data_IF_200402065801
#
_entry.id   IF_200402065801
#
_cell.length_a   1.000
_cell.length_b   1.000
_cell.length_c   1.000
_cell.angle_alpha   90.00
_cell.angle_beta   90.00
_cell.angle_gamma   90.00
#
_symmetry.space_group_name_H-M   'P 1'
#
loop_
_entity.id
_entity.type
_entity.pdbx_description
1 polymer ?
#
# COMPACT_ATOMS: atom_id res chain seq x y z
N UNK A 1 -8.86 30.62 24.55
CA UNK A 1 -7.41 30.23 24.80
C UNK A 1 -6.73 30.51 23.75
N UNK A 2 -5.45 31.05 24.24
CA UNK A 2 -4.43 31.61 23.68
C UNK A 2 -3.47 30.35 23.22
N UNK A 3 -3.07 30.72 22.15
CA UNK A 3 -1.81 29.74 21.17
C UNK A 3 -0.92 29.52 22.05
N UNK A 4 -0.66 28.41 21.86
CA UNK A 4 0.59 27.72 23.00
C UNK A 4 1.18 26.77 22.21
N UNK A 5 2.77 26.77 22.32
CA UNK A 5 3.56 25.63 21.89
C UNK A 5 3.84 24.57 22.83
N UNK A 6 3.32 23.00 21.98
CA UNK A 6 2.95 22.34 22.48
C UNK A 6 4.33 21.40 23.82
N UNK A 7 4.32 20.73 24.55
CA UNK A 7 5.32 20.00 25.60
C UNK A 7 6.40 19.38 24.38
N UNK A 8 7.29 19.18 24.76
CA UNK A 8 7.78 18.05 23.45
C UNK A 8 7.18 16.60 23.71
N UNK A 9 6.72 16.28 25.04
CA UNK A 9 6.27 14.69 25.17
C UNK A 9 5.06 14.51 24.40
N UNK A 10 3.83 15.57 24.22
CA UNK A 10 2.62 15.62 24.08
C UNK A 10 2.89 15.81 22.05
N UNK A 11 3.66 16.38 21.87
CA UNK A 11 3.83 16.54 20.22
C UNK A 11 4.33 15.19 19.88
N UNK A 12 5.18 14.75 20.82
CA UNK A 12 5.37 13.42 20.11
C UNK A 12 4.86 12.83 20.35
N UNK A 13 4.10 11.92 21.31
CA UNK A 13 2.76 11.11 21.15
C UNK A 13 1.73 11.54 20.23
N UNK A 14 0.97 12.91 19.77
CA UNK A 14 0.76 13.04 19.13
C UNK A 14 0.64 12.53 17.28
N UNK A 15 2.03 13.15 17.26
CA UNK A 15 2.94 12.29 16.04
C UNK A 15 2.95 11.19 15.94
N UNK A 16 3.35 10.64 16.74
CA UNK A 16 3.08 9.04 17.10
C UNK A 16 1.99 7.82 16.77
N UNK A 17 1.04 9.19 16.96
CA UNK A 17 -0.60 8.69 16.60
C UNK A 17 -0.76 8.45 15.25
N UNK A 18 -0.48 9.22 14.26
CA UNK A 18 -0.39 9.30 12.73
C UNK A 18 0.07 8.10 12.18
N UNK A 19 1.37 7.65 12.73
CA UNK A 19 2.29 6.74 12.36
C UNK A 19 2.04 5.52 13.01
N UNK A 20 1.46 5.34 14.49
CA UNK A 20 1.46 3.85 14.42
C UNK A 20 -0.08 3.99 15.42
N UNK A 21 -0.88 3.63 14.75
CA UNK A 21 -2.30 3.41 15.71
C UNK A 21 -2.49 1.66 16.38
N UNK A 22 -1.66 0.81 15.36
CA UNK A 22 -1.86 -0.47 16.17
C UNK A 22 -0.59 -1.29 16.52
N UNK A 23 -0.68 -2.34 16.82
CA UNK A 23 0.20 -3.36 16.88
C UNK A 23 0.90 -3.93 15.21
N UNK A 24 0.16 -3.90 14.41
CA UNK A 24 0.70 -4.26 13.15
C UNK A 24 1.26 -3.29 12.18
N UNK A 25 1.02 -2.20 12.57
CA UNK A 25 1.33 -0.44 12.13
C UNK A 25 2.94 -0.73 12.58
N UNK A 26 3.32 -1.54 13.87
CA UNK A 26 4.66 -1.21 14.44
C UNK A 26 5.70 -2.43 13.61
N UNK A 27 4.72 -3.51 13.61
CA UNK A 27 5.23 -4.54 13.16
C UNK A 27 5.83 -4.10 11.20
N UNK A 28 4.77 -3.86 10.54
CA UNK A 28 4.89 -3.14 9.45
C UNK A 28 5.99 -2.03 9.17
N UNK A 29 6.34 -1.45 9.88
CA UNK A 29 7.42 -0.16 9.97
C UNK A 29 9.12 -0.66 9.75
N UNK A 30 8.74 -1.81 11.23
CA UNK A 30 9.78 -2.86 11.83
C UNK A 30 10.35 -4.02 10.45
N UNK A 31 9.29 -4.61 9.87
CA UNK A 31 9.74 -5.16 8.92
C UNK A 31 10.26 -4.22 7.51
N UNK A 32 9.46 -3.49 7.07
CA UNK A 32 10.11 -2.67 6.22
C UNK A 32 11.25 -2.08 6.21
N UNK A 33 11.55 -1.67 7.45
CA UNK A 33 13.55 -1.52 7.65
C UNK A 33 13.83 -2.23 7.57
N UNK A 34 14.15 -3.85 8.00
CA UNK A 34 14.97 -4.63 8.00
C UNK A 34 14.94 -5.53 5.99
N UNK A 35 13.95 -5.23 5.65
CA UNK A 35 13.77 -5.36 4.17
C UNK A 35 14.94 -4.52 3.50
N UNK A 36 14.60 -3.43 4.30
CA UNK A 36 15.16 -1.99 3.34
C UNK A 36 17.05 -2.10 3.98
N UNK A 37 16.91 -2.75 5.15
CA UNK A 37 18.36 -3.42 5.61
C UNK A 37 19.32 -4.41 4.63
N UNK A 38 18.23 -5.36 3.94
CA UNK A 38 18.70 -6.16 3.05
C UNK A 38 18.87 -7.33 3.76
N UNK A 39 17.74 -7.31 4.26
CA UNK A 39 18.05 -8.52 5.67
C UNK A 39 17.48 -10.12 4.45
N UNK A 40 17.77 -11.34 4.94
CA UNK A 40 17.31 -12.76 4.30
C UNK A 40 16.73 -13.55 5.09
N UNK A 41 16.62 -12.94 6.40
CA UNK A 41 16.05 -13.72 7.50
C UNK A 41 16.19 -12.88 8.57
N UNK A 42 14.38 -12.83 8.59
CA UNK A 42 13.69 -11.93 9.38
C UNK A 42 12.36 -12.70 10.86
N UNK A 43 12.87 -12.59 11.94
CA UNK A 43 12.26 -13.48 12.78
C UNK A 43 11.31 -12.04 13.49
N UNK A 44 10.02 -12.83 13.65
CA UNK A 44 8.99 -11.84 13.90
C UNK A 44 8.53 -12.45 15.37
N UNK A 45 8.47 -11.68 16.83
CA UNK A 45 8.06 -12.42 17.94
C UNK A 45 6.86 -11.69 18.64
N UNK A 46 5.87 -12.43 19.14
CA UNK A 46 4.58 -11.45 19.46
C UNK A 46 3.74 -12.01 20.55
N UNK A 47 3.50 -11.23 22.01
CA UNK A 47 3.31 -11.88 22.99
C UNK A 47 1.91 -10.77 23.57
N UNK A 48 1.10 -11.16 24.13
CA UNK A 48 -0.19 -10.65 24.07
C UNK A 48 -0.71 -9.58 23.29
N UNK A 49 -0.91 -10.39 21.66
CA UNK A 49 -1.27 -9.33 20.30
C UNK A 49 -0.25 -8.38 20.04
N UNK A 50 0.68 -8.26 21.06
CA UNK A 50 1.98 -7.00 19.89
C UNK A 50 1.77 -5.99 21.78
N UNK A 51 0.79 -6.06 22.38
CA UNK A 51 0.81 -5.00 23.28
C UNK A 51 1.95 -5.50 24.73
N UNK A 52 2.03 -6.75 24.44
CA UNK A 52 3.27 -6.77 25.63
C UNK A 52 4.60 -7.21 25.76
N UNK A 53 4.97 -7.68 24.15
CA UNK A 53 6.14 -7.80 23.30
C UNK A 53 5.95 -7.79 21.98
N UNK A 54 6.85 -7.10 21.30
CA UNK A 54 6.96 -7.08 19.92
C UNK A 54 8.70 -7.14 19.41
N UNK A 55 9.23 -8.02 18.69
CA UNK A 55 10.38 -8.46 19.06
C UNK A 55 10.80 -8.43 17.24
N UNK A 56 11.44 -8.38 16.62
CA UNK A 56 11.48 -7.93 15.19
C UNK A 56 13.36 -8.23 15.40
N UNK A 57 13.97 -9.55 14.89
CA UNK A 57 15.28 -9.68 14.36
C UNK A 57 15.70 -10.07 13.09
N UNK A 58 16.53 -9.31 12.51
CA UNK A 58 17.49 -9.55 11.22
C UNK A 58 18.25 -9.39 11.22
N UNK A 59 18.91 -10.44 9.78
CA UNK A 59 20.23 -10.08 9.84
C UNK A 59 21.00 -9.48 8.51
N UNK A 60 20.24 -8.25 8.17
CA UNK A 60 20.63 -7.05 7.72
C UNK A 60 22.11 -6.42 7.93
N UNK A 61 22.38 -5.51 7.28
CA UNK A 61 23.70 -4.67 7.46
C UNK A 61 23.94 -4.21 8.60
N UNK A 62 22.97 -4.11 9.69
CA UNK A 62 23.09 -3.35 10.90
C UNK A 62 22.70 -2.22 10.76
N UNK A 63 23.66 -1.13 12.38
CA UNK A 63 23.16 -0.17 12.37
C UNK A 63 24.65 0.23 13.19
N UNK A 64 25.19 1.03 12.67
CA UNK A 64 26.68 1.40 13.30
C UNK A 64 26.25 1.81 14.89
N UNK A 65 27.74 1.31 15.83
CA UNK A 65 26.73 1.85 17.32
C UNK A 65 26.81 3.42 17.30
N UNK A 66 27.68 4.41 17.01
CA UNK A 66 27.98 5.77 17.09
C UNK A 66 26.60 6.49 16.50
N UNK A 67 25.69 5.57 15.08
CA UNK A 67 24.25 6.02 14.80
C UNK A 67 22.92 5.70 15.17
N UNK A 68 22.76 4.60 16.69
CA UNK A 68 22.13 4.06 16.99
C UNK A 68 21.53 5.22 17.84
N UNK A 69 21.41 6.28 18.74
CA UNK A 69 21.33 7.30 19.37
C UNK A 69 20.37 8.52 17.99
N UNK A 70 21.41 8.35 16.96
CA UNK A 70 20.24 9.03 15.63
C UNK A 70 19.54 7.96 15.29
N UNK A 71 19.37 6.94 15.16
CA UNK A 71 18.65 5.99 14.84
C UNK A 71 17.17 6.33 15.53
N UNK A 72 16.91 6.28 16.81
CA UNK A 72 16.05 7.03 17.37
C UNK A 72 15.19 8.34 17.81
N UNK A 73 16.03 9.03 16.83
CA UNK A 73 15.77 10.72 16.80
C UNK A 73 14.89 10.97 15.71
N UNK A 74 13.98 11.77 15.81
CA UNK A 74 13.09 12.18 15.12
C UNK A 74 13.70 13.05 13.78
N UNK A 75 13.02 12.49 12.48
CA UNK A 75 13.96 13.56 10.84
C UNK A 75 15.57 12.94 10.86
N UNK A 76 15.43 11.41 11.71
CA UNK A 76 16.92 11.16 11.50
C UNK A 76 16.74 10.19 9.98
N UNK A 77 16.92 10.00 9.06
CA UNK A 77 16.95 8.88 7.97
C UNK A 77 18.52 8.85 7.08
N UNK A 78 18.52 7.72 7.03
CA UNK A 78 20.00 7.46 5.98
C UNK A 78 19.71 7.34 4.62
N UNK A 79 18.25 7.44 4.34
CA UNK A 79 17.52 6.89 2.83
C UNK A 79 17.04 7.82 1.82
N UNK A 80 17.22 9.44 2.53
CA UNK A 80 16.76 10.50 1.63
C UNK A 80 18.26 11.45 2.11
N UNK A 81 18.63 11.97 1.02
CA UNK A 81 19.56 13.47 1.05
C UNK A 81 19.48 14.49 0.62
N UNK A 82 18.27 14.49 -0.29
CA UNK A 82 17.91 15.92 -1.08
C UNK A 82 16.56 15.62 -1.67
N UNK A 83 15.90 16.89 -1.25
CA UNK A 83 14.43 17.16 -1.42
C UNK A 83 14.12 16.19 -2.90
N UNK A 84 14.99 16.41 -3.98
CA UNK A 84 14.23 15.36 -5.40
C UNK A 84 14.60 13.76 -4.91
N UNK A 85 14.80 13.49 -3.99
CA UNK A 85 14.59 12.22 -3.49
C UNK A 85 13.56 11.68 -3.12
N UNK A 86 12.62 12.55 -2.58
CA UNK A 86 11.38 12.34 -2.50
C UNK A 86 10.33 11.65 -3.27
N UNK A 87 10.66 12.38 -4.90
CA UNK A 87 9.98 12.00 -6.07
C UNK A 87 10.81 10.84 -6.72
N UNK A 88 12.03 10.21 -5.87
CA UNK A 88 12.54 8.69 -6.42
C UNK A 88 12.59 7.86 -5.45
N UNK A 89 11.72 7.21 -4.66
CA UNK A 89 12.00 6.68 -3.30
C UNK A 89 12.04 5.29 -4.02
N UNK A 90 13.29 4.83 -3.61
CA UNK A 90 13.16 3.21 -3.61
C UNK A 90 13.03 2.62 -2.52
N UNK A 91 13.54 3.00 -1.46
CA UNK A 91 13.10 2.60 0.20
C UNK A 91 11.91 2.24 0.85
N UNK A 92 11.53 1.37 1.48
CA UNK A 92 10.01 1.03 2.15
C UNK A 92 10.02 2.07 3.46
N UNK A 93 11.08 2.38 3.58
CA UNK A 93 10.94 3.35 4.83
C UNK A 93 11.44 5.10 4.16
N UNK A 94 11.33 6.09 4.48
CA UNK A 94 11.80 7.60 3.94
C UNK A 94 12.15 8.21 4.99
N UNK A 95 11.22 8.29 6.05
CA UNK A 95 10.47 9.61 7.13
C UNK A 95 11.66 9.62 8.23
N UNK A 96 12.18 8.63 8.81
CA UNK A 96 13.17 8.72 9.70
C UNK A 96 12.33 9.24 10.79
N UNK A 97 10.83 8.70 11.11
CA UNK A 97 10.30 8.61 12.50
C UNK A 97 10.13 7.41 12.73
N UNK A 98 9.97 6.44 12.47
CA UNK A 98 9.33 5.46 12.73
C UNK A 98 9.54 4.51 14.05
N UNK A 99 10.82 4.73 14.35
CA UNK A 99 11.57 4.29 15.47
C UNK A 99 11.19 4.93 16.82
N UNK A 100 11.86 6.15 16.20
CA UNK A 100 11.02 7.72 17.25
C UNK A 100 9.84 7.54 17.75
N UNK A 101 9.11 7.38 16.94
CA UNK A 101 7.57 7.26 17.47
C UNK A 101 6.89 5.83 18.12
N UNK A 102 7.69 4.80 17.60
CA UNK A 102 7.42 4.00 18.62
C UNK A 102 8.09 3.98 20.09
N UNK A 103 9.78 4.58 20.52
CA UNK A 103 10.37 4.80 21.24
C UNK A 103 9.07 5.60 22.25
N UNK A 104 9.02 6.45 21.79
CA UNK A 104 7.86 7.51 22.39
C UNK A 104 6.55 6.65 23.34
N UNK A 105 6.10 5.64 23.02
CA UNK A 105 4.74 4.95 23.41
C UNK A 105 4.61 3.67 23.89
N UNK A 106 6.41 3.26 23.57
CA UNK A 106 6.23 1.78 24.53
C UNK A 106 8.13 2.04 24.98
N UNK A 107 8.59 0.87 25.72
CA UNK A 107 9.90 0.93 26.03
C UNK A 107 10.46 -0.05 24.80
N UNK A 108 11.52 0.65 24.11
CA UNK A 108 11.81 0.26 23.56
C UNK A 108 13.08 -0.37 23.27
N UNK A 109 13.71 -1.39 23.46
CA UNK A 109 15.35 -1.89 23.16
C UNK A 109 15.81 -1.90 22.18
N UNK A 110 16.95 -1.07 21.35
CA UNK A 110 17.17 -1.23 20.12
C UNK A 110 18.67 -2.07 20.33
N UNK A 111 19.19 -3.58 19.70
CA UNK A 111 20.13 -4.06 19.45
C UNK A 111 20.77 -3.98 18.30
N UNK A 112 21.86 -3.50 17.78
CA UNK A 112 22.39 -3.83 16.25
C UNK A 112 23.97 -4.19 16.32
N UNK A 113 24.34 -4.77 15.57
CA UNK A 113 25.93 -4.69 14.93
C UNK A 113 26.36 -5.32 13.26
N UNK A 114 27.19 -4.82 13.35
CA UNK A 114 27.78 -4.66 12.01
C UNK A 114 28.33 -6.04 11.86
N UNK A 115 27.95 -6.23 9.83
CA UNK A 115 28.96 -7.21 9.52
C UNK A 115 30.32 -7.80 10.16
N UNK A 116 30.78 -8.91 10.71
CA UNK A 116 32.07 -9.14 10.59
C UNK A 116 32.43 -8.19 12.02
N UNK A 117 31.96 -7.67 13.21
CA UNK A 117 32.20 -7.48 14.02
C UNK A 117 31.68 -7.95 15.62
N UNK A 118 32.53 -8.19 16.41
CA UNK A 118 31.95 -8.87 17.50
C UNK A 118 31.62 -8.67 18.78
N UNK A 119 31.13 -7.52 18.36
CA UNK A 119 30.61 -6.51 19.36
C UNK A 119 29.38 -5.45 18.62
N UNK A 120 27.90 -5.64 19.26
CA UNK A 120 27.51 -4.68 18.91
C UNK A 120 27.16 -4.10 19.73
N UNK A 121 25.77 -2.72 19.54
CA UNK A 121 25.69 -1.91 21.06
C UNK A 121 24.21 -2.04 20.74
N UNK A 122 23.89 -1.64 21.74
CA UNK A 122 22.60 -1.53 22.25
C UNK A 122 22.26 -0.10 22.78
N UNK A 123 20.41 0.39 22.74
CA UNK A 123 20.07 1.53 23.31
C UNK A 123 18.60 1.17 24.29
N UNK A 124 18.46 1.78 24.76
CA UNK A 124 17.42 1.39 25.38
C UNK A 124 16.64 2.63 25.44
N UNK A 125 15.24 2.56 25.16
CA UNK A 125 14.70 4.10 25.54
C UNK A 125 12.82 3.69 25.86
N UNK A 126 12.65 4.13 26.75
CA UNK A 126 11.69 4.60 28.13
C UNK A 126 10.82 5.75 27.48
N UNK A 127 9.60 5.83 27.22
CA UNK A 127 8.79 7.20 26.76
C UNK A 127 9.60 8.43 26.20
N UNK A 128 10.43 7.99 24.65
CA UNK A 128 11.18 8.81 24.44
C UNK A 128 12.63 8.87 25.24
N UNK A 129 12.65 8.97 26.36
CA UNK A 129 13.50 9.00 26.95
C UNK A 129 15.08 8.02 26.70
N UNK A 130 16.11 8.12 26.01
CA UNK A 130 17.52 7.19 25.49
C UNK A 130 18.19 7.05 26.94
N UNK A 131 18.37 5.90 26.68
CA UNK A 131 19.97 4.92 27.82
C UNK A 131 21.18 5.20 27.56
N UNK A 132 22.08 6.06 27.95
CA UNK A 132 23.17 5.37 27.29
C UNK A 132 23.57 4.44 26.20
N UNK A 133 24.46 4.26 25.60
CA UNK A 133 24.77 3.26 24.84
C UNK A 133 25.50 1.88 25.52
N UNK A 134 25.20 1.05 25.42
CA UNK A 134 25.60 -0.59 25.88
C UNK A 134 26.37 -1.22 25.22
N UNK A 135 27.46 -1.38 24.98
CA UNK A 135 28.52 -2.54 24.05
C UNK A 135 28.18 -3.59 24.55
N UNK A 136 27.49 -4.74 23.61
CA UNK A 136 26.95 -5.87 23.68
C UNK A 136 27.56 -6.93 22.79
N UNK A 137 27.37 -8.15 23.10
CA UNK A 137 27.75 -9.40 22.24
C UNK A 137 26.49 -9.65 21.50
N UNK A 138 26.47 -9.03 20.09
CA UNK A 138 25.49 -9.54 19.28
C UNK A 138 25.84 -9.93 17.56
N UNK A 139 24.71 -11.04 16.85
CA UNK A 139 24.87 -11.38 15.88
C UNK A 139 25.08 -10.38 15.00
N UNK A 140 25.36 -10.42 13.99
CA UNK A 140 25.20 -9.13 12.45
C UNK A 140 23.44 -8.95 12.38
N UNK A 141 23.06 -7.79 11.88
CA UNK A 141 22.12 -7.57 12.05
C UNK A 141 21.27 -6.65 12.94
N UNK A 142 19.70 -6.64 13.24
CA UNK A 142 19.23 -5.77 14.05
C UNK A 142 18.06 -6.54 14.62
N UNK A 143 18.35 -6.25 16.02
CA UNK A 143 17.19 -6.64 16.66
C UNK A 143 16.24 -5.78 17.86
N UNK A 144 15.13 -5.24 17.35
CA UNK A 144 13.97 -4.04 18.04
C UNK A 144 13.35 -4.89 18.80
N UNK A 145 13.13 -4.76 19.79
CA UNK A 145 12.47 -5.11 20.79
C UNK A 145 11.40 -3.63 21.20
N UNK A 146 9.66 -4.33 21.44
CA UNK A 146 9.07 -2.92 21.97
C UNK A 146 8.37 -3.97 23.11
N UNK A 147 8.24 -3.12 23.98
CA UNK A 147 8.04 -3.83 25.44
C UNK A 147 6.40 -3.08 25.71
N UNK A 148 5.43 -3.16 26.19
CA UNK A 148 4.26 -2.55 26.69
C UNK A 148 4.06 -1.21 25.81
N UNK A 149 3.70 -1.73 24.65
CA UNK A 149 2.88 -0.93 23.64
C UNK A 149 1.68 0.07 24.05
N UNK A 150 1.66 0.95 23.81
CA UNK A 150 0.71 2.39 24.40
C UNK A 150 0.53 2.64 25.95
N UNK A 151 1.57 2.22 26.80
CA UNK A 151 1.35 1.93 28.19
C UNK A 151 1.31 3.31 28.86
N UNK A 152 1.82 4.29 28.28
CA UNK A 152 1.58 5.75 29.03
C UNK A 152 0.70 6.73 27.76
N UNK A 153 -0.26 5.54 26.58
CA UNK A 153 -1.08 6.51 25.63
C UNK A 153 -2.31 5.61 27.32
N UNK A 154 -2.53 5.48 27.63
CA UNK A 154 -4.29 4.78 27.55
C UNK A 154 -5.38 4.33 26.98
N UNK A 155 -5.61 5.92 26.58
CA UNK A 155 -7.02 5.97 25.68
C UNK A 155 -6.64 5.61 24.25
N UNK A 156 -5.33 4.74 23.69
CA UNK A 156 -5.43 4.54 22.87
C UNK A 156 -4.91 3.06 23.13
N UNK A 157 -4.52 2.72 23.77
CA UNK A 157 -4.64 1.33 24.48
C UNK A 157 -5.79 0.50 24.48
N UNK A 158 -7.09 1.18 24.81
CA UNK A 158 -8.51 1.02 24.67
C UNK A 158 -8.85 0.93 23.71
N UNK A 159 -8.85 1.67 22.56
CA UNK A 159 -9.01 1.77 21.18
C UNK A 159 -8.55 0.17 20.20
N UNK A 160 -7.73 -0.38 21.02
CA UNK A 160 -7.38 -1.60 20.31
C UNK A 160 -8.70 -2.56 20.80
N UNK A 161 -8.34 -3.12 19.13
CA UNK A 161 -9.50 -4.56 19.81
C UNK A 161 -9.17 -5.46 19.75
N UNK A 162 -10.15 -6.44 20.44
CA UNK A 162 -9.80 -7.98 20.72
C UNK A 162 -8.27 -8.49 20.20
N UNK A 163 -7.41 -9.22 21.18
CA UNK A 163 -6.65 -9.61 20.87
C UNK A 163 -6.74 -10.87 19.94
N UNK A 164 -7.42 -11.72 19.86
CA UNK A 164 -7.71 -12.18 17.96
C UNK A 164 -7.64 -11.37 17.14
N UNK A 165 -8.13 -10.33 16.99
CA UNK A 165 -8.49 -9.34 15.75
C UNK A 165 -6.73 -8.99 15.71
N UNK A 166 -6.08 -8.22 16.89
CA UNK A 166 -4.79 -8.01 16.42
C UNK A 166 -3.80 -8.82 16.39
N UNK A 167 -3.58 -10.11 16.67
CA UNK A 167 -3.15 -10.96 16.39
C UNK A 167 -3.31 -11.19 14.87
N UNK A 168 -4.64 -11.67 14.16
CA UNK A 168 -4.73 -12.00 12.81
C UNK A 168 -4.78 -10.47 11.82
N UNK A 169 -4.25 -9.47 12.19
CA UNK A 169 -4.05 -8.28 11.75
C UNK A 169 -2.35 -8.32 11.45
N UNK A 170 -1.72 -8.90 11.81
CA UNK A 170 -0.24 -9.22 12.18
C UNK A 170 -0.19 -10.79 11.31
N UNK A 171 -0.75 -11.49 11.13
CA UNK A 171 -0.45 -12.21 10.63
C UNK A 171 -0.86 -12.28 8.99
N UNK A 172 -1.98 -11.51 8.84
CA UNK A 172 -2.26 -10.87 7.03
C UNK A 172 -0.93 -10.04 6.65
N UNK A 173 -0.49 -9.45 7.71
CA UNK A 173 0.39 -8.64 7.39
C UNK A 173 1.79 -9.20 6.68
N UNK A 174 2.22 -10.13 7.84
CA UNK A 174 3.95 -11.04 7.61
C UNK A 174 3.23 -11.72 6.79
N UNK A 175 2.10 -12.63 6.59
CA UNK A 175 1.82 -13.31 5.23
C UNK A 175 1.48 -12.79 3.66
N UNK A 176 1.95 -11.54 3.85
CA UNK A 176 1.47 -10.67 2.60
C UNK A 176 2.73 -10.11 1.96
N UNK A 177 3.86 -10.23 3.25
CA UNK A 177 4.74 -9.49 2.49
C UNK A 177 6.07 -10.80 2.24
N UNK A 178 6.03 -11.82 3.19
CA UNK A 178 6.13 -13.20 2.87
C UNK A 178 5.84 -13.79 1.13
N UNK A 179 4.92 -13.15 0.97
CA UNK A 179 4.49 -13.32 -0.69
C UNK A 179 5.54 -12.58 -1.65
N UNK A 180 5.49 -11.35 -1.31
CA UNK A 180 5.84 -10.29 -1.88
C UNK A 180 7.70 -10.48 -2.00
N UNK A 181 8.14 -10.94 -0.74
CA UNK A 181 9.74 -11.13 -1.10
C UNK A 181 10.35 -12.60 -0.79
N UNK A 182 9.31 -13.79 -1.58
CA UNK A 182 10.17 -15.03 -1.30
C UNK A 182 11.89 -15.45 -1.05
N UNK A 183 12.48 -14.32 -1.35
CA UNK A 183 14.12 -14.67 -1.21
C UNK A 183 14.02 -14.32 0.09
N UNK A 184 13.68 -14.07 1.40
CA UNK A 184 13.73 -13.87 2.53
C UNK A 184 12.66 -15.04 3.67
N UNK A 185 13.56 -15.30 4.38
CA UNK A 185 12.82 -15.84 5.18
C UNK A 185 12.40 -15.89 5.93
N UNK A 186 10.81 -15.73 6.44
CA UNK A 186 10.04 -14.89 7.38
C UNK A 186 9.83 -16.30 8.70
N UNK A 187 9.58 -15.49 10.10
CA UNK A 187 9.27 -16.93 10.66
C UNK A 187 8.17 -15.64 11.53
N UNK A 188 7.70 -16.12 11.79
CA UNK A 188 6.68 -15.51 12.55
C UNK A 188 6.10 -16.58 14.14
N UNK A 189 6.39 -15.84 15.44
CA UNK A 189 5.91 -16.69 16.69
C UNK A 189 4.62 -15.92 17.41
N UNK A 190 3.52 -16.41 17.39
CA UNK A 190 2.77 -16.07 18.24
C UNK A 190 2.75 -16.79 19.94
N UNK A 191 2.89 -15.88 20.67
CA UNK A 191 2.53 -16.78 21.75
C UNK A 191 3.03 -18.42 22.41
N UNK A 192 4.52 -18.28 22.07
CA UNK A 192 5.43 -19.31 21.99
C UNK A 192 5.28 -20.23 20.67
N UNK A 193 3.83 -20.03 19.97
CA UNK A 193 4.22 -20.96 18.97
C UNK A 193 4.47 -20.03 17.77
N UNK A 194 4.82 -21.09 17.03
CA UNK A 194 5.32 -20.73 15.13
C UNK A 194 4.27 -20.95 14.61
N UNK A 195 3.63 -19.40 14.23
CA UNK A 195 2.61 -19.39 13.20
C UNK A 195 2.63 -19.65 11.69
N UNK A 196 3.71 -19.00 11.28
CA UNK A 196 4.73 -18.87 10.08
C UNK A 196 6.07 -19.20 10.01
N UNK A 197 5.78 -19.77 9.04
CA UNK A 197 7.58 -20.08 8.40
C UNK A 197 7.96 -20.33 7.07
N UNK A 198 8.77 -19.44 6.58
CA UNK A 198 8.85 -19.69 4.98
C UNK A 198 10.28 -20.41 4.39
N UNK A 199 10.28 -20.58 3.06
CA UNK A 199 11.79 -21.45 2.58
C UNK A 199 13.18 -20.15 2.69
N UNK A 200 12.77 -19.16 2.14
CA UNK A 200 13.56 -17.99 1.46
C UNK A 200 14.35 -18.78 0.59
N UNK A 201 13.53 -18.86 -0.32
CA UNK A 201 13.92 -19.82 -1.36
C UNK A 201 13.96 -18.89 -3.18
N UNK A 202 12.86 -18.12 -2.79
CA UNK A 202 12.58 -16.96 -4.17
C UNK A 202 11.50 -17.82 -4.77
N UNK A 203 10.83 -18.92 -4.60
CA UNK A 203 9.50 -19.16 -5.13
C UNK A 203 8.27 -18.97 -4.52
N UNK A 204 7.42 -17.64 -5.42
CA UNK A 204 6.65 -17.26 -4.55
C UNK A 204 5.13 -18.45 -4.80
N UNK A 205 5.21 -19.50 -5.04
CA UNK A 205 4.35 -20.53 -5.74
C UNK A 205 4.18 -21.55 -4.19
N UNK A 206 5.38 -21.51 -3.81
CA UNK A 206 5.75 -22.18 -2.64
C UNK A 206 5.39 -22.23 -1.16
N UNK A 207 5.44 -20.13 -1.73
CA UNK A 207 5.03 -19.55 -0.58
C UNK A 207 3.79 -19.40 -0.26
N UNK A 208 3.11 -19.42 -1.61
CA UNK A 208 1.86 -19.81 -1.93
C UNK A 208 1.28 -20.73 -1.22
N UNK A 209 1.94 -21.97 -1.40
CA UNK A 209 1.21 -23.42 -0.88
C UNK A 209 1.36 -23.52 0.71
N UNK A 210 2.32 -23.13 1.35
CA UNK A 210 2.42 -22.68 2.60
C UNK A 210 1.07 -21.85 3.13
N UNK A 211 0.84 -21.10 2.80
CA UNK A 211 -0.11 -19.76 2.96
C UNK A 211 -1.53 -20.04 3.03
N UNK A 212 -2.04 -21.06 1.51
CA UNK A 212 -2.80 -20.89 1.30
C UNK A 212 -3.62 -22.76 0.91
N UNK A 213 -2.25 -23.69 1.20
CA UNK A 213 -2.77 -24.87 1.17
C UNK A 213 -1.91 -25.32 -0.44
N UNK A 214 -1.67 -26.66 -0.58
CA UNK A 214 -0.80 -26.99 -2.26
C UNK A 214 -1.85 -26.62 -3.01
N UNK A 215 -3.26 -27.63 -2.73
CA UNK A 215 -4.24 -27.43 -3.85
C UNK A 215 -4.74 -25.92 -4.59
N UNK A 216 -4.79 -25.19 -3.80
CA UNK A 216 -4.85 -23.77 -4.09
C UNK A 216 -3.50 -23.11 -4.80
N UNK A 217 -2.27 -23.23 -4.21
CA UNK A 217 -1.46 -22.64 -4.84
C UNK A 217 -1.12 -23.26 -6.22
N UNK A 218 -1.19 -25.08 -6.76
CA UNK A 218 -0.95 -25.21 -7.92
C UNK A 218 -2.56 -24.99 -9.06
N UNK A 219 -3.76 -24.71 -8.47
CA UNK A 219 -4.82 -24.06 -9.27
C UNK A 219 -4.36 -22.29 -9.61
N UNK A 220 -3.47 -21.94 -9.05
CA UNK A 220 -3.47 -20.23 -9.12
C UNK A 220 -3.26 -19.90 -10.64
N UNK A 221 -3.02 -18.61 -11.36
CA UNK A 221 -3.03 -18.39 -12.57
C UNK A 221 -2.30 -17.68 -12.19
N UNK A 222 -0.47 -17.98 -13.19
CA UNK A 222 0.06 -16.97 -13.47
C UNK A 222 0.02 -15.43 -14.31
N UNK A 223 0.03 -14.36 -13.56
CA UNK A 223 -0.15 -12.94 -14.73
C UNK A 223 1.23 -12.66 -14.86
N UNK A 224 1.31 -12.58 -16.02
CA UNK A 224 3.24 -11.44 -16.58
C UNK A 224 2.75 -10.97 -17.63
N UNK A 225 2.82 -9.70 -17.73
CA UNK A 225 2.41 -8.87 -18.48
C UNK A 225 3.51 -7.24 -18.28
N UNK A 226 4.33 -6.97 -19.58
CA UNK A 226 4.59 -5.72 -19.62
C UNK A 226 4.56 -5.04 -20.69
N UNK A 227 4.41 -3.79 -20.57
CA UNK A 227 4.15 -2.95 -21.30
C UNK A 227 5.27 -1.56 -20.91
N UNK A 228 4.92 -0.51 -22.27
CA UNK A 228 6.60 -0.14 -22.17
C UNK A 228 6.92 0.51 -20.84
N UNK A 229 6.19 1.29 -19.51
CA UNK A 229 6.73 1.64 -18.62
C UNK A 229 5.98 0.87 -17.17
N UNK A 230 4.95 -0.42 -17.43
CA UNK A 230 3.97 -0.81 -16.61
C UNK A 230 4.28 -2.54 -17.14
N UNK A 231 4.91 -3.28 -15.73
CA UNK A 231 5.31 -4.45 -15.79
C UNK A 231 3.98 -5.10 -14.38
N UNK A 232 3.14 -5.69 -14.88
CA UNK A 232 2.43 -6.81 -13.95
C UNK A 232 3.06 -8.31 -13.66
N UNK A 233 3.24 -8.57 -12.31
CA UNK A 233 3.86 -9.58 -12.59
C UNK A 233 2.79 -10.38 -11.23
N UNK A 234 3.05 -11.71 -10.90
CA UNK A 234 1.97 -12.48 -9.95
C UNK A 234 0.96 -13.23 -10.24
N UNK A 235 -0.06 -13.23 -9.13
CA UNK A 235 -1.23 -14.37 -9.43
C UNK A 235 -2.27 -14.41 -8.79
N UNK A 236 -3.38 -14.72 -9.80
CA UNK A 236 -5.00 -14.74 -9.51
C UNK A 236 -5.66 -16.10 -9.66
N UNK A 237 -6.83 -15.87 -9.13
CA UNK A 237 -7.67 -17.61 -8.97
C UNK A 237 -8.30 -17.64 -10.15
N UNK A 238 -8.51 -18.84 -10.71
CA UNK A 238 -9.58 -19.12 -11.44
C UNK A 238 -10.78 -19.10 -10.96
N UNK A 239 -11.71 -18.80 -12.03
CA UNK A 239 -13.04 -18.46 -11.69
C UNK A 239 -13.98 -19.45 -10.71
N UNK A 240 -13.37 -20.95 -11.13
CA UNK A 240 -14.08 -21.84 -10.00
C UNK A 240 -12.77 -21.46 -8.31
N UNK A 241 -12.57 -20.85 -8.40
CA UNK A 241 -12.00 -20.64 -6.58
C UNK A 241 -12.02 -19.03 -6.52
N UNK A 242 -12.90 -18.98 -5.31
CA UNK A 242 -13.35 -17.41 -4.93
C UNK A 242 -13.46 -17.58 -3.39
N UNK A 243 -13.50 -16.53 -3.08
CA UNK A 243 -13.97 -15.63 -1.50
C UNK A 243 -15.15 -15.10 -1.95
N UNK A 244 -15.71 -14.78 -0.26
CA UNK A 244 -16.94 -14.19 0.25
C UNK A 244 -16.30 -13.12 0.13
N UNK A 245 -15.26 -12.14 0.44
CA UNK A 245 -14.60 -10.86 0.84
C UNK A 245 -13.87 -11.03 -0.01
N UNK A 246 -12.86 -9.40 -0.27
CA UNK A 246 -11.70 -8.94 -0.79
C UNK A 246 -10.74 -9.18 -0.25
N UNK A 247 -10.75 -9.44 0.87
CA UNK A 247 -9.90 -9.64 1.90
C UNK A 247 -8.06 -10.14 1.54
N UNK A 248 -8.22 -11.26 -0.12
CA UNK A 248 -7.35 -12.18 -0.43
C UNK A 248 -6.90 -11.22 -1.48
N UNK A 249 -7.73 -10.16 -1.95
CA UNK A 249 -6.71 -9.25 -3.20
C UNK A 249 -5.78 -8.26 -2.61
N UNK A 250 -4.46 -8.88 -3.11
CA UNK A 250 -3.04 -7.70 -2.40
C UNK A 250 -2.32 -7.30 -4.00
N UNK A 251 -2.30 -6.08 -3.19
CA UNK A 251 -1.61 -5.39 -4.41
C UNK A 251 -0.19 -4.79 -4.00
N UNK A 252 1.29 -4.92 -4.23
CA UNK A 252 2.39 -4.25 -4.47
C UNK A 252 2.97 -3.53 -5.60
N UNK A 253 2.92 -2.22 -5.19
CA UNK A 253 3.70 -1.08 -6.26
C UNK A 253 5.04 -1.04 -6.05
N UNK A 254 5.80 -1.34 -6.70
CA UNK A 254 7.48 -1.41 -6.17
C UNK A 254 7.91 -1.96 -5.24
N UNK A 255 6.95 -3.14 -4.60
CA UNK A 255 7.67 -3.51 -3.40
C UNK A 255 6.96 -3.27 -2.19
N UNK A 256 5.81 -2.07 -2.06
CA UNK A 256 5.45 -1.66 -1.25
C UNK A 256 4.02 -2.13 -1.10
N UNK A 257 3.23 -2.53 -0.14
CA UNK A 257 1.70 -3.19 0.14
C UNK A 257 0.98 -2.30 -0.08
N UNK A 258 -0.01 -1.87 -0.90
CA UNK A 258 -1.39 -1.02 -1.63
C UNK A 258 -2.30 -1.45 -1.16
N UNK A 259 -3.33 -0.38 -0.50
CA UNK A 259 -4.79 -0.65 -0.35
C UNK A 259 -5.60 0.28 -1.58
N UNK A 260 -5.16 0.27 -2.59
CA UNK A 260 -5.77 1.00 -3.79
C UNK A 260 -7.25 0.60 -4.49
N UNK A 261 -8.39 1.41 -4.57
CA UNK A 261 -9.54 0.73 -4.95
C UNK A 261 -9.58 0.71 -6.16
N UNK A 262 -8.93 1.75 -7.36
CA UNK A 262 -8.66 1.73 -8.46
C UNK A 262 -8.42 0.15 -9.18
N UNK A 263 -7.55 -0.43 -8.68
CA UNK A 263 -6.83 -1.23 -8.67
C UNK A 263 -7.65 -2.88 -8.17
N UNK A 264 -7.82 -2.80 -7.13
CA UNK A 264 -9.32 -3.72 -6.86
C UNK A 264 -10.29 -3.58 -7.45
N UNK A 265 -10.80 -2.62 -8.27
CA UNK A 265 -11.55 -2.46 -9.36
C UNK A 265 -11.12 -2.89 -11.05
N UNK A 266 -10.20 -2.20 -11.12
CA UNK A 266 -9.24 -2.98 -12.46
C UNK A 266 -9.34 -4.68 -12.36
N UNK A 267 -9.27 -5.40 -11.24
CA UNK A 267 -9.34 -6.46 -10.90
C UNK A 267 -10.27 -7.29 -11.26
N UNK A 268 -11.51 -6.68 -10.69
CA UNK A 268 -13.12 -6.98 -10.53
C UNK A 268 -13.65 -6.66 -11.84
N UNK A 269 -13.07 -6.21 -12.59
CA UNK A 269 -13.16 -5.35 -13.61
C UNK A 269 -12.73 -6.84 -14.74
N UNK A 270 -11.66 -7.05 -14.71
CA UNK A 270 -11.27 -8.01 -15.26
C UNK A 270 -12.41 -9.55 -15.54
N UNK A 271 -12.60 -9.85 -14.25
CA UNK A 271 -13.39 -11.23 -13.70
C UNK A 271 -15.37 -10.32 -14.12
N UNK A 272 -15.52 -9.11 -14.89
CA UNK A 272 -16.84 -9.32 -15.15
C UNK A 272 -17.43 -10.08 -15.65
N UNK A 273 -18.76 -10.10 -15.53
CA UNK A 273 -18.95 -11.78 -16.19
C UNK A 273 -18.96 -12.96 -15.84
N UNK A 274 -17.79 -13.16 -15.26
CA UNK A 274 -16.97 -14.70 -15.10
C UNK A 274 -17.19 -15.31 -13.50
N UNK A 275 -17.65 -14.13 -12.47
CA UNK A 275 -17.86 -14.85 -11.14
C UNK A 275 -19.60 -14.16 -10.52
N UNK A 276 -19.91 -15.29 -9.96
CA UNK A 276 -20.97 -15.11 -9.36
C UNK A 276 -20.88 -13.32 -8.44
N UNK A 277 -22.56 -13.12 -7.97
CA UNK A 277 -22.22 -11.80 -7.34
C UNK A 277 -22.08 -12.29 -5.93
N UNK A 278 -21.00 -11.20 -5.24
CA UNK A 278 -20.56 -11.59 -4.12
C UNK A 278 -19.74 -12.28 -3.74
N UNK A 279 -18.90 -13.16 -4.99
CA UNK A 279 -17.83 -13.19 -4.96
C UNK A 279 -16.45 -13.15 -5.50
N UNK A 280 -15.05 -12.97 -4.94
CA UNK A 280 -14.40 -11.97 -5.35
C UNK A 280 -12.96 -13.26 -5.59
N UNK A 281 -12.29 -12.91 -6.80
CA UNK A 281 -11.01 -13.63 -6.91
C UNK A 281 -9.79 -13.66 -5.63
N UNK A 282 -8.81 -14.36 -5.48
CA UNK A 282 -7.85 -14.10 -4.89
C UNK A 282 -6.39 -13.44 -5.89
N UNK A 283 -6.28 -12.92 -5.14
CA UNK A 283 -5.20 -12.17 -6.07
C UNK A 283 -3.99 -11.63 -5.26
N UNK A 284 -2.88 -12.08 -5.49
CA UNK A 284 -1.71 -11.16 -5.57
C UNK A 284 -0.86 -10.88 -6.57
N UNK A 285 -0.75 -9.32 -6.45
CA UNK A 285 -0.14 -8.91 -8.17
C UNK A 285 0.37 -7.75 -7.64
N UNK A 286 1.65 -7.78 -8.41
CA UNK A 286 2.73 -6.81 -8.18
C UNK A 286 2.84 -5.61 -9.75
N UNK A 287 3.05 -4.85 -9.16
CA UNK A 287 3.01 -3.97 -10.00
C UNK A 287 3.93 -2.97 -10.06
N UNK A 288 5.28 -2.79 -11.27
CA UNK A 288 6.24 -2.38 -11.39
C UNK A 288 6.05 -1.24 -12.05
N UNK A 289 6.57 -0.18 -11.60
CA UNK A 289 6.42 1.21 -12.34
C UNK A 289 7.66 1.64 -12.33
N UNK A 290 8.07 3.62 -13.26
CA UNK A 290 9.00 4.62 -12.72
C UNK A 290 8.45 5.14 -11.29
N UNK A 291 9.32 5.23 -10.41
CA UNK A 291 8.67 6.11 -9.22
C UNK A 291 8.07 7.66 -9.44
N UNK A 292 8.75 8.14 -10.49
CA UNK A 292 8.91 9.57 -11.19
C UNK A 292 6.31 9.10 -11.45
N UNK A 293 5.94 8.37 -11.67
CA UNK A 293 4.89 7.72 -12.43
C UNK A 293 3.97 7.76 -10.88
N UNK A 294 4.32 7.09 -9.54
CA UNK A 294 3.84 6.75 -8.29
C UNK A 294 3.66 7.69 -7.09
N UNK A 295 3.25 8.71 -6.78
CA UNK A 295 3.36 9.48 -5.68
C UNK A 295 2.88 8.79 -4.40
N UNK A 296 3.89 7.94 -3.40
CA UNK A 296 3.57 7.12 -2.56
C UNK A 296 3.85 8.18 -1.10
N UNK A 297 3.92 9.10 -0.81
CA UNK A 297 3.27 10.29 0.12
C UNK A 297 2.25 10.97 0.30
N UNK A 298 1.37 10.22 -0.09
CA UNK A 298 -0.04 10.28 0.33
C UNK A 298 -1.39 10.27 1.85
N UNK A 299 -0.25 9.00 1.96
CA UNK A 299 -1.08 8.51 3.27
C UNK A 299 0.12 8.83 4.71
N UNK A 300 0.00 8.92 5.75
CA UNK A 300 0.89 8.55 6.77
C UNK A 300 1.26 6.96 6.89
N UNK A 301 0.38 6.08 6.66
CA UNK A 301 0.81 4.80 6.71
C UNK A 301 1.26 4.57 5.51
N UNK A 302 1.29 5.29 4.54
CA UNK A 302 1.75 4.90 3.21
C UNK A 302 0.74 3.68 2.25
N UNK A 303 -0.55 3.16 2.80
CA UNK A 303 -1.24 2.15 2.29
C UNK A 303 -2.18 2.38 1.15
N UNK A 304 -1.89 4.03 0.63
CA UNK A 304 -2.57 4.47 -0.63
C UNK A 304 -1.47 5.49 -1.18
N UNK A 305 -1.43 4.93 -2.74
CA UNK A 305 -0.40 5.58 -3.77
C UNK A 305 -1.19 6.57 -4.50
N UNK A 306 -0.83 7.57 -5.21
CA UNK A 306 -1.57 8.19 -6.31
C UNK A 306 -0.37 7.83 -7.80
N UNK A 307 -1.30 7.39 -9.15
CA UNK A 307 -0.74 7.18 -10.04
C UNK A 307 -0.84 8.67 -10.81
N UNK A 308 0.29 9.18 -11.86
CA UNK A 308 0.03 10.16 -12.81
C UNK A 308 -1.01 9.59 -13.66
N UNK A 309 -0.70 8.86 -14.14
CA UNK A 309 -1.65 8.42 -15.20
C UNK A 309 -2.74 7.02 -14.72
N UNK A 310 -3.84 7.44 -13.94
CA UNK A 310 -4.35 5.96 -13.34
C UNK A 310 -5.72 5.65 -13.96
N UNK A 311 -6.04 6.33 -15.40
CA UNK A 311 -6.63 5.20 -15.90
C UNK A 311 -5.76 4.23 -16.81
N UNK A 312 -5.18 4.56 -17.31
CA UNK A 312 -3.84 3.69 -17.91
C UNK A 312 -3.50 2.27 -17.13
N UNK A 313 -2.99 2.79 -16.08
CA UNK A 313 -2.80 2.10 -14.86
C UNK A 313 -3.84 0.78 -14.29
N UNK A 314 -5.20 1.67 -14.65
CA UNK A 314 -6.33 0.76 -14.74
C UNK A 314 -6.84 -0.18 -16.03
N UNK A 315 -6.48 0.35 -17.17
CA UNK A 315 -6.62 -0.69 -18.26
C UNK A 315 -5.80 -1.38 -17.90
N UNK A 316 -4.37 -1.19 -18.09
CA UNK A 316 -3.40 -2.16 -18.03
C UNK A 316 -3.16 -3.44 -17.13
N UNK A 317 -3.74 -3.30 -15.50
CA UNK A 317 -3.92 -4.28 -14.73
C UNK A 317 -5.42 -4.78 -15.57
N UNK A 318 -6.78 -4.33 -15.97
CA UNK A 318 -7.60 -4.87 -15.93
C UNK A 318 -7.38 -5.85 -17.17
N UNK A 319 -6.81 -5.56 -18.56
CA UNK A 319 -6.39 -6.12 -19.77
C UNK A 319 -5.31 -7.90 -19.67
N UNK A 320 -4.39 -7.14 -18.56
CA UNK A 320 -3.50 -7.87 -18.16
C UNK A 320 -4.15 -9.27 -17.23
N UNK A 321 -5.10 -9.12 -16.09
CA UNK A 321 -5.78 -10.07 -15.81
C UNK A 321 -6.44 -10.80 -16.63
N UNK A 322 -7.14 -9.78 -17.24
CA UNK A 322 -8.36 -10.42 -18.21
C UNK A 322 -7.45 -11.65 -19.33
N UNK A 323 -6.30 -11.14 -20.00
CA UNK A 323 -5.29 -11.96 -21.03
C UNK A 323 -5.04 -13.51 -19.90
N UNK A 324 -4.52 -13.20 -18.34
CA UNK A 324 -4.52 -14.67 -18.27
C UNK A 324 -5.39 -15.65 -17.85
N UNK A 325 -7.00 -14.81 -17.45
CA UNK A 325 -8.12 -15.65 -17.13
C UNK A 325 -7.98 -16.24 -18.63
N UNK A 326 -8.28 -15.62 -20.10
CA UNK A 326 -8.45 -16.50 -20.98
C UNK A 326 -7.20 -17.48 -21.66
N UNK A 327 -6.40 -16.98 -21.25
CA UNK A 327 -5.33 -18.35 -21.89
C UNK A 327 -5.64 -19.80 -20.71
N UNK A 328 -6.39 -19.44 -19.73
CA UNK A 328 -6.15 -20.44 -18.69
C UNK A 328 -7.93 -20.90 -19.23
N UNK A 329 -8.75 -20.50 -19.77
CA UNK A 329 -10.21 -20.84 -19.68
C UNK A 329 -9.97 -22.12 -20.74
N UNK A 330 -10.73 -23.26 -19.93
CA UNK A 330 -10.70 -24.05 -20.83
C UNK A 330 -11.55 -23.84 -22.17
N UNK A 331 -10.45 -24.18 -23.35
CA UNK A 331 -10.93 -24.19 -24.85
C UNK A 331 -11.86 -25.34 -24.64
N UNK A 332 -13.70 -24.95 -25.35
CA UNK A 332 -14.43 -25.35 -24.92
C UNK A 332 -13.77 -26.79 -25.91
N UNK A 333 -13.97 -27.87 -25.52
CA UNK A 333 -14.17 -29.29 -26.83
C UNK A 333 -15.08 -29.18 -27.91
N UNK A 334 -15.54 -28.18 -28.18
CA UNK A 334 -16.04 -28.55 -30.05
C UNK A 334 -16.17 -30.22 -29.95
N UNK A 335 -16.74 -30.89 -29.15
CA UNK A 335 -17.42 -32.04 -29.94
C UNK A 335 -18.15 -32.00 -31.13
N UNK A 336 -17.23 -32.66 -31.61
CA UNK A 336 -17.74 -32.50 -33.13
C UNK A 336 -18.38 -33.91 -33.70
N UNK A 337 -18.91 -34.74 -32.55
CA UNK A 337 -19.83 -35.40 -32.63
C UNK A 337 -21.11 -34.87 -32.59
N UNK A 338 -21.28 -33.81 -33.63
CA UNK A 338 -22.58 -33.66 -34.59
C UNK A 338 -22.83 -34.73 -35.50
N UNK A 339 -23.39 -35.79 -34.60
CA UNK A 339 -23.67 -37.00 -36.23
C UNK A 339 -24.87 -36.39 -36.67
N UNK A 340 -24.12 -35.39 -38.28
CA UNK A 340 -25.28 -35.35 -38.99
C UNK A 340 -25.40 -36.73 -39.42
N UNK A 341 -26.82 -37.28 -38.97
CA UNK A 341 -27.50 -38.41 -39.05
C UNK A 341 -27.74 -37.98 -40.87
N UNK A 342 -27.09 -38.83 -41.40
CA UNK A 342 -27.55 -39.18 -43.01
C UNK A 342 -28.63 -39.33 -43.44
N UNK A 343 -29.39 -38.64 -44.27
CA UNK A 343 -30.78 -38.56 -44.30
C UNK A 343 -30.97 -40.04 -44.81
N UNK A 344 -30.89 -41.43 -44.94
CA UNK A 344 -31.48 -42.43 -45.69
C UNK A 344 -32.09 -41.81 -46.68
N UNK A 345 -31.42 -42.27 -48.33
CA UNK A 345 -31.84 -42.17 -49.02
C UNK A 345 -32.63 -42.73 -49.67
N UNK A 346 -34.41 -42.42 -49.20
CA UNK A 346 -35.48 -43.11 -49.76
C UNK A 346 -35.29 -42.58 -51.01
N UNK A 347 -35.42 -43.49 -52.36
CA UNK A 347 -35.64 -43.37 -53.34
C UNK A 347 -36.95 -42.51 -53.58
N UNK A 348 -37.18 -41.57 -54.32
CA UNK A 348 -38.14 -41.31 -55.02
C UNK A 348 -38.02 -40.67 -56.54
N UNK A 349 -38.65 -40.73 -57.49
CA UNK A 349 -38.32 -40.25 -58.67
C UNK A 349 -39.21 -38.95 -59.15
N UNK A 350 -38.39 -38.08 -59.42
CA UNK A 350 -39.16 -36.94 -59.98
C UNK A 350 -38.00 -35.87 -60.58
N UNK A 351 -38.30 -35.95 -61.71
CA UNK A 351 -37.43 -34.74 -62.35
C UNK A 351 -37.51 -33.45 -61.81
N UNK A 352 -37.16 -32.32 -62.22
CA UNK A 352 -36.74 -31.38 -62.78
C UNK A 352 -35.63 -29.84 -62.28
N UNK A 353 -34.76 -29.57 -63.31
CA UNK A 353 -33.67 -28.57 -63.27
C UNK A 353 -33.60 -27.75 -62.84
N UNK A 354 -33.06 -26.88 -61.83
CA UNK A 354 -32.63 -25.53 -61.01
C UNK A 354 -31.69 -25.57 -60.30
N UNK A 355 -30.78 -23.73 -60.36
CA UNK A 355 -29.85 -23.64 -60.03
C UNK A 355 -29.22 -23.68 -58.65
N UNK A 356 -28.09 -23.83 -58.43
CA UNK A 356 -27.50 -23.55 -57.13
C UNK A 356 -27.33 -22.11 -56.64
N UNK A 357 -27.52 -21.73 -55.22
CA UNK A 357 -27.20 -20.55 -54.94
C UNK A 357 -26.75 -21.15 -53.23
N UNK A 358 -25.61 -20.26 -52.69
CA UNK A 358 -24.90 -21.05 -51.52
C UNK A 358 -25.96 -19.99 -50.42
N UNK A 359 -26.03 -20.46 -48.96
CA UNK A 359 -26.72 -20.32 -47.77
C UNK A 359 -25.86 -19.28 -47.17
N UNK A 360 -26.67 -17.94 -47.05
CA UNK A 360 -26.68 -17.07 -46.21
C UNK A 360 -26.98 -17.10 -44.60
N UNK A 361 -26.64 -17.28 -43.79
CA UNK A 361 -26.81 -17.55 -42.71
C UNK A 361 -27.50 -16.20 -41.65
N UNK A 362 -28.94 -16.13 -41.74
CA UNK A 362 -29.53 -15.00 -40.66
C UNK A 362 -30.38 -15.80 -39.57
N UNK A 363 -30.59 -15.03 -38.88
CA UNK A 363 -31.39 -14.88 -37.58
C UNK A 363 -32.49 -14.52 -37.82
N UNK A 364 -33.70 -14.80 -36.58
CA UNK A 364 -35.01 -14.77 -36.95
C UNK A 364 -35.82 -13.44 -37.42
N UNK A 365 -34.80 -12.09 -37.17
CA UNK A 365 -34.93 -10.86 -37.45
C UNK A 365 -34.07 -10.17 -38.46
N UNK A 366 -33.44 -11.16 -39.26
CA UNK A 366 -32.92 -10.56 -40.47
C UNK A 366 -32.03 -9.23 -40.53
N UNK A 367 -31.18 -9.87 -39.88
CA UNK A 367 -29.55 -8.86 -39.49
C UNK A 367 -28.26 -9.94 -39.98
N UNK A 368 -27.74 -8.98 -40.93
CA UNK A 368 -26.63 -9.80 -41.23
C UNK A 368 -25.58 -10.05 -39.76
N UNK A 369 -24.94 -10.74 -39.43
CA UNK A 369 -23.70 -10.19 -38.40
C UNK A 369 -22.56 -10.19 -38.92
N UNK A 370 -21.71 -8.63 -38.95
CA UNK A 370 -20.28 -8.76 -39.81
C UNK A 370 -19.35 -9.42 -38.30
N UNK A 371 -18.53 -10.76 -38.58
CA UNK A 371 -17.63 -10.24 -37.07
C UNK A 371 -16.59 -9.02 -36.69
N UNK A 372 -16.73 -8.15 -37.17
CA UNK A 372 -15.65 -6.96 -36.88
C UNK A 372 -16.48 -5.96 -35.87
N UNK A 373 -16.63 -6.04 -34.48
CA UNK A 373 -17.04 -4.86 -33.91
C UNK A 373 -15.94 -4.02 -33.34
N UNK A 374 -16.18 -2.94 -33.85
CA UNK A 374 -15.29 -1.19 -33.55
C UNK A 374 -14.50 -1.53 -32.75
N UNK A 375 -13.20 -0.92 -33.07
CA UNK A 375 -12.52 -0.64 -32.26
C UNK A 375 -12.20 1.07 -32.74
N UNK A 376 -12.57 2.03 -31.92
CA UNK A 376 -12.42 3.23 -32.77
C UNK A 376 -10.74 3.67 -32.54
N UNK A 377 -10.39 3.56 -33.46
CA UNK A 377 -9.22 4.40 -33.80
C UNK A 377 -9.08 6.10 -34.30
N UNK A 378 -8.94 6.80 -33.72
CA UNK A 378 -8.55 8.20 -33.59
C UNK A 378 -8.31 9.13 -35.29
N UNK A 379 -9.23 10.03 -35.74
CA UNK A 379 -8.66 11.08 -36.26
C UNK A 379 -8.70 11.16 -37.32
N UNK A 380 -9.25 11.66 -38.21
CA UNK A 380 -8.77 12.87 -39.12
C UNK A 380 -10.01 13.61 -39.25
N UNK A 381 -9.45 15.79 -39.18
CA UNK A 381 -10.43 16.73 -39.65
C UNK A 381 -11.04 16.90 -40.23
N UNK A 382 -11.74 17.60 -39.87
CA UNK A 382 -13.21 18.81 -40.64
C UNK A 382 -13.21 20.00 -39.79
N UNK A 383 -12.62 21.31 -40.03
CA UNK A 383 -13.49 22.18 -40.08
C UNK A 383 -14.42 22.80 -40.23
N UNK A 384 -15.59 23.57 -39.79
CA UNK A 384 -15.38 25.02 -40.67
C UNK A 384 -15.90 26.18 -39.26
N UNK A 385 -14.97 27.22 -39.49
CA UNK A 385 -15.00 28.16 -39.75
C UNK A 385 -15.95 29.36 -38.93
N UNK A 386 -15.10 30.21 -38.34
CA UNK A 386 -15.79 31.16 -37.88
C UNK A 386 -14.83 32.64 -38.02
N UNK A 387 -15.16 33.34 -38.65
CA UNK A 387 -14.22 34.26 -38.83
C UNK A 387 -14.31 35.91 -37.73
N UNK A 388 -12.99 36.14 -37.67
CA UNK A 388 -12.35 37.35 -36.97
C UNK A 388 -11.87 38.24 -37.62
N UNK A 389 -12.22 39.39 -36.81
CA UNK A 389 -12.24 41.17 -37.16
C UNK A 389 -10.71 41.41 -36.51
N UNK A 390 -9.92 42.15 -36.69
CA UNK A 390 -8.59 42.59 -35.99
C UNK A 390 -8.64 43.93 -35.73
N UNK A 391 -9.16 43.96 -34.06
CA UNK A 391 -8.05 45.25 -33.63
C UNK A 391 -8.63 45.49 -32.22
N UNK A 392 -7.38 45.63 -31.64
CA UNK A 392 -7.43 45.69 -30.09
C UNK A 392 -6.40 44.42 -29.26
N UNK A 393 -5.68 45.14 -28.07
CA UNK A 393 -4.37 44.61 -28.00
C UNK A 393 -4.77 43.64 -26.36
N UNK A 394 -3.42 42.75 -25.78
CA UNK A 394 -3.31 42.19 -24.86
C UNK A 394 -3.37 42.62 -23.35
N UNK A 395 -3.97 42.33 -22.13
CA UNK A 395 -3.72 42.56 -20.79
C UNK A 395 -3.48 41.15 -20.21
N UNK A 396 -2.42 41.23 -19.29
CA UNK A 396 -1.61 39.84 -18.71
C UNK A 396 -2.55 39.77 -17.33
N UNK A 397 -3.74 38.69 -16.36
CA UNK A 397 -3.78 38.70 -15.50
C UNK A 397 -2.66 37.81 -14.31
N UNK A 398 -2.53 38.46 -13.58
CA UNK A 398 -1.92 37.81 -12.27
C UNK A 398 -2.31 38.59 -11.06
N UNK A 399 -2.78 37.15 -10.62
CA UNK A 399 -3.59 37.20 -9.34
C UNK A 399 -2.63 37.80 -8.42
N UNK A 400 -3.35 38.41 -7.44
CA UNK A 400 -3.07 39.74 -6.25
C UNK A 400 -2.80 39.31 -4.94
N UNK A 401 -1.20 39.35 -4.27
CA UNK A 401 -0.36 39.48 -3.22
C UNK A 401 -1.58 39.82 -1.71
N UNK A 402 -2.18 39.44 -0.62
CA UNK A 402 -2.34 39.66 0.18
C UNK A 402 -1.61 40.42 1.47
N UNK A 403 -0.89 41.27 1.29
CA UNK A 403 -0.37 41.96 2.59
C UNK A 403 0.14 43.67 2.07
N UNK A 404 -0.62 44.58 2.62
CA UNK A 404 -0.22 45.93 2.84
C UNK A 404 -1.86 46.88 3.35
N UNK A 405 -1.50 47.31 4.00
CA UNK A 405 -2.78 48.06 5.06
C UNK A 405 -2.68 49.83 4.46
N UNK A 406 -4.04 49.80 4.63
CA UNK A 406 -4.43 51.34 4.51
C UNK A 406 -4.37 52.03 6.21
N UNK A 407 -3.58 53.38 5.87
CA UNK A 407 -3.56 54.38 7.15
C UNK A 407 -4.58 54.80 6.69
N UNK A 408 -5.20 55.98 8.02
CA UNK A 408 -5.88 56.98 8.63
C UNK A 408 -6.17 58.30 7.60
N UNK A 409 -7.09 58.79 7.34
CA UNK A 409 -8.10 59.62 8.34
C UNK A 409 -9.30 60.71 8.27
N UNK A 410 -9.86 61.56 8.91
CA UNK A 410 -10.30 61.82 10.21
C UNK A 410 -11.59 62.37 9.96
N UNK A 411 -12.35 62.50 11.47
CA UNK A 411 -13.20 63.32 11.58
C UNK A 411 -14.75 61.97 12.41
N UNK A 412 -15.24 62.41 13.57
CA UNK A 412 -15.29 63.53 14.25
C UNK A 412 -16.34 62.90 15.66
N UNK A 413 -15.53 63.96 17.25
CA UNK A 413 -15.95 64.16 18.17
C UNK A 413 -17.53 63.58 18.86
N UNK A 414 -17.23 63.20 20.02
CA UNK A 414 -17.98 63.73 21.30
C UNK A 414 -17.33 62.82 22.32
N UNK A 415 -16.42 63.11 23.78
CA UNK A 415 -16.80 63.82 25.07
C UNK A 415 -17.10 62.75 25.72
N UNK A 416 -16.95 62.52 26.88
CA UNK A 416 -17.06 61.75 28.79
C UNK A 416 -16.13 61.30 29.42
N UNK A 417 -15.26 62.23 29.77
CA UNK A 417 -14.67 62.28 31.23
C UNK A 417 -13.78 61.22 31.70
N UNK A 418 -12.72 61.23 32.25
CA UNK A 418 -11.52 60.83 33.25
C UNK A 418 -11.49 61.77 34.46
N UNK A 419 -10.74 61.80 35.77
CA UNK A 419 -9.84 60.42 36.03
C UNK A 419 -9.81 60.50 37.50
N UNK A 420 -8.94 60.11 38.08
CA UNK A 420 -8.11 58.95 38.63
C UNK A 420 -8.24 58.48 40.04
N UNK A 421 -6.68 58.22 40.99
CA UNK A 421 -6.46 56.59 41.14
C UNK A 421 -6.13 56.53 42.66
N UNK A 422 -5.67 55.16 43.10
CA UNK A 422 -4.79 54.81 44.02
C UNK A 422 -4.38 53.66 44.13
N UNK A 423 -2.66 52.94 43.81
CA UNK A 423 -1.97 52.94 44.24
C UNK A 423 -1.84 51.13 45.30
N UNK A 424 -1.20 50.64 44.59
CA UNK A 424 -0.33 49.31 45.19
C UNK A 424 -0.05 49.44 46.60
N UNK A 425 1.01 48.58 47.56
CA UNK A 425 1.17 47.46 47.88
C UNK A 425 0.97 46.83 49.13
N UNK A 426 1.02 45.16 48.93
CA UNK A 426 2.24 44.03 49.79
C UNK A 426 1.15 43.01 50.23
N UNK A 427 2.37 41.90 50.02
CA UNK A 427 2.26 40.58 50.87
C UNK A 427 2.95 40.62 52.23
N UNK A 428 2.66 39.70 52.71
CA UNK A 428 2.85 38.51 52.85
C UNK A 428 1.88 37.48 54.20
N UNK A 429 2.63 36.49 54.14
CA UNK A 429 2.01 34.99 54.95
C UNK A 429 0.84 34.63 55.56
N UNK A 430 0.65 33.53 54.99
CA UNK A 430 0.74 31.80 55.81
C UNK A 430 0.46 31.72 56.91
N UNK A 431 -0.19 30.31 57.08
CA UNK A 431 -1.09 29.53 57.56
C UNK A 431 -2.61 30.19 57.74
N UNK A 432 -3.51 28.80 56.91
CA UNK A 432 -3.90 27.40 57.24
C UNK A 432 -4.43 26.91 56.07
#
# INVERSE_FOLDING_TARGET
MPIRILPPEIASQIAAGEVVERPASVVKELLENALDAGARNISITVEGAGKTLLELADDGQGIPAPELPLAVERHATSKLTRADDLFHILTLGFRGEALASIGSISRLTLTSALPGQPAGARIKIDAGHATPLETVGAPQGTVVRVENLFYNVPARLKFLKADTTERRQIDALVTRYAIAYPNVRFRLYQEGRLSLQTSGKGDRREVLGILYGPEVARQMLEVNAAYEHFRLTGFTSPTSLTRSNRSEITFFVNGRWVQDPALTSALIQAYHTLLMVGRFPMAVLFVELPPEMVDVNVHPTKAEVRFRDRDQVFADVARSVRRALLAHAPVPEVNTQLRWASPQSTEVWGSSSGERRAPETTDVWGRIIDPAWDMPRETQSSEPGWVADPDQPSAANTPPNPNSPPNASPSSVSSGKSPPPTSSPKAPMACT
#
